data_IF_672574367953
#
_entry.id   IF_672574367953
#
_cell.length_a   1.000
_cell.length_b   1.000
_cell.length_c   1.000
_cell.angle_alpha   90.00
_cell.angle_beta   90.00
_cell.angle_gamma   90.00
#
_symmetry.space_group_name_H-M   'P 1'
#
loop_
_entity.id
_entity.type
_entity.pdbx_description
1 polymer ?
#
# COMPACT_ATOMS: atom_id res chain seq x y z
N UNK A 1 -20.04 -5.40 -9.38
CA UNK A 1 -19.12 -4.33 -8.61
C UNK A 1 -17.49 -4.70 -7.97
N UNK A 2 -18.45 -6.26 -7.23
CA UNK A 2 -17.35 -6.58 -6.28
C UNK A 2 -16.12 -7.39 -6.99
N UNK A 3 -16.02 -7.53 -8.50
CA UNK A 3 -14.82 -8.27 -8.94
C UNK A 3 -13.99 -7.47 -9.57
N UNK A 4 -14.30 -5.93 -10.22
CA UNK A 4 -13.34 -5.26 -11.29
C UNK A 4 -12.73 -4.67 -10.19
N UNK A 5 -12.99 -4.13 -8.68
CA UNK A 5 -11.75 -3.69 -7.95
C UNK A 5 -10.38 -4.76 -8.08
N UNK A 6 -10.39 -6.29 -7.26
CA UNK A 6 -9.81 -7.13 -7.35
C UNK A 6 -8.90 -6.99 -8.56
N UNK A 7 -9.57 -7.46 -9.83
CA UNK A 7 -9.56 -7.28 -11.25
C UNK A 7 -7.99 -6.21 -11.78
N UNK A 8 -8.39 -4.78 -11.17
CA UNK A 8 -7.71 -3.58 -11.59
C UNK A 8 -6.30 -4.01 -10.57
N UNK A 9 -6.22 -4.31 -9.51
CA UNK A 9 -5.35 -4.57 -8.62
C UNK A 9 -4.58 -5.19 -9.14
N UNK A 10 -4.79 -6.34 -9.60
CA UNK A 10 -3.98 -7.66 -10.33
C UNK A 10 -3.51 -7.20 -11.78
N UNK A 11 -4.08 -6.37 -12.65
CA UNK A 11 -3.32 -6.29 -13.50
C UNK A 11 -2.51 -5.17 -12.99
N UNK A 12 -2.49 -3.95 -12.16
CA UNK A 12 -1.13 -3.43 -11.45
C UNK A 12 0.05 -4.02 -11.09
N UNK A 13 -1.09 -5.01 -10.44
CA UNK A 13 0.02 -6.20 -9.58
C UNK A 13 1.22 -6.42 -10.90
N UNK A 14 0.46 -7.15 -11.84
CA UNK A 14 0.77 -8.33 -12.91
C UNK A 14 1.54 -6.90 -13.81
N UNK A 15 1.55 -5.75 -13.93
CA UNK A 15 2.71 -4.79 -14.96
C UNK A 15 3.85 -4.55 -13.91
N UNK A 16 3.34 -4.47 -12.82
CA UNK A 16 4.48 -4.29 -11.84
C UNK A 16 5.64 -4.96 -11.57
N UNK A 17 5.56 -6.61 -11.55
CA UNK A 17 5.81 -7.98 -12.08
C UNK A 17 6.71 -7.64 -12.89
N UNK A 18 6.03 -7.77 -14.05
CA UNK A 18 6.68 -7.59 -15.23
C UNK A 18 8.36 -6.22 -15.20
N UNK A 19 7.73 -5.42 -14.86
CA UNK A 19 8.68 -4.37 -14.88
C UNK A 19 9.86 -4.56 -13.57
N UNK A 20 9.88 -6.01 -13.24
CA UNK A 20 10.92 -6.64 -11.84
C UNK A 20 10.27 -6.09 -10.45
N UNK A 21 9.56 -5.56 -10.41
CA UNK A 21 8.87 -5.30 -8.98
C UNK A 21 8.31 -6.63 -8.10
N UNK A 22 7.88 -6.81 -6.60
CA UNK A 22 7.39 -7.48 -5.86
C UNK A 22 6.07 -7.68 -6.91
N UNK A 23 5.18 -9.07 -6.61
CA UNK A 23 3.91 -9.50 -7.40
C UNK A 23 2.95 -8.70 -6.23
N UNK A 24 3.22 -8.71 -5.26
CA UNK A 24 2.01 -8.05 -3.96
C UNK A 24 1.91 -6.85 -3.78
N UNK A 25 3.19 -5.77 -4.69
CA UNK A 25 3.04 -4.30 -4.21
C UNK A 25 2.23 -3.82 -6.17
N UNK A 26 0.98 -3.41 -5.71
CA UNK A 26 0.86 -1.93 -6.65
C UNK A 26 2.27 -1.35 -6.95
N UNK A 27 1.66 -0.44 -8.20
CA UNK A 27 2.71 0.64 -9.22
C UNK A 27 2.74 1.90 -8.30
N UNK A 28 1.85 2.05 -7.86
CA UNK A 28 1.71 3.41 -7.14
C UNK A 28 2.74 3.10 -5.43
N UNK A 29 2.13 2.29 -4.50
CA UNK A 29 2.85 1.92 -3.68
C UNK A 29 4.17 1.54 -3.81
N UNK A 30 4.89 0.80 -4.54
CA UNK A 30 6.31 1.00 -5.07
C UNK A 30 6.95 2.61 -5.82
N UNK A 31 6.07 3.39 -6.37
CA UNK A 31 6.66 4.39 -6.68
C UNK A 31 6.58 5.38 -5.02
N UNK A 32 5.45 5.19 -4.53
CA UNK A 32 5.43 5.96 -3.06
C UNK A 32 7.01 5.79 -2.53
N UNK A 33 6.99 4.11 -2.09
CA UNK A 33 8.20 4.13 -1.61
C UNK A 33 9.75 4.50 -1.64
N UNK A 34 9.65 4.26 -3.45
CA UNK A 34 11.09 5.03 -3.69
C UNK A 34 11.07 6.12 -3.99
N UNK A 35 10.36 6.97 -3.99
CA UNK A 35 9.95 8.66 -4.05
C UNK A 35 10.73 8.95 -2.45
N UNK A 36 10.59 8.29 -1.77
CA UNK A 36 10.71 8.35 -0.26
C UNK A 36 12.03 7.98 0.44
N UNK A 37 12.21 6.57 -0.16
CA UNK A 37 12.98 6.12 0.64
C UNK A 37 14.40 5.35 -0.77
N UNK A 38 14.03 5.76 -1.89
CA UNK A 38 14.79 5.36 -3.46
C UNK A 38 16.31 5.76 -3.38
N UNK A 39 17.11 4.90 -3.88
CA UNK A 39 18.55 5.47 -4.44
C UNK A 39 19.22 6.75 -4.07
N UNK A 40 19.90 7.84 -4.39
CA UNK A 40 20.42 8.79 -4.61
C UNK A 40 19.89 9.44 -5.93
N UNK A 41 20.62 8.29 -6.54
CA UNK A 41 20.85 8.85 -8.25
C UNK A 41 19.69 8.46 -8.57
N UNK A 42 18.31 8.19 -8.18
CA UNK A 42 16.87 7.99 -8.58
C UNK A 42 16.15 8.16 -7.80
N UNK A 43 16.09 8.80 -6.93
CA UNK A 43 14.98 9.45 -5.97
C UNK A 43 14.40 10.52 -6.88
N UNK A 44 15.15 11.67 -7.76
CA UNK A 44 14.69 12.55 -8.25
C UNK A 44 13.46 12.11 -10.04
N UNK A 45 13.62 10.83 -10.05
CA UNK A 45 13.25 10.14 -11.06
C UNK A 45 11.99 9.79 -10.00
N UNK A 46 12.06 8.86 -9.22
CA UNK A 46 11.26 8.38 -8.33
C UNK A 46 9.99 9.45 -7.88
N UNK A 47 10.53 10.55 -7.24
CA UNK A 47 9.80 11.60 -6.95
C UNK A 47 8.77 12.04 -8.15
N UNK A 48 9.39 12.20 -9.30
CA UNK A 48 8.93 13.04 -10.63
C UNK A 48 7.55 11.95 -10.98
N UNK A 49 7.93 10.96 -10.95
CA UNK A 49 7.01 9.47 -11.23
C UNK A 49 5.63 9.78 -10.60
N UNK A 50 5.86 9.49 -9.07
CA UNK A 50 5.37 10.23 -7.98
C UNK A 50 3.94 11.30 -8.11
N UNK A 51 4.78 12.80 -8.88
CA UNK A 51 4.35 13.87 -8.91
C UNK A 51 3.33 13.71 -10.17
N UNK A 52 3.94 12.59 -11.15
CA UNK A 52 3.00 12.43 -12.53
C UNK A 52 1.74 11.38 -11.90
N UNK A 53 2.01 10.62 -11.15
CA UNK A 53 0.88 9.98 -10.98
C UNK A 53 0.04 10.28 -10.07
N UNK A 54 0.59 10.96 -8.98
CA UNK A 54 -0.67 11.87 -8.02
C UNK A 54 -1.46 12.86 -8.82
N UNK A 55 -1.15 13.35 -9.83
CA UNK A 55 -1.68 14.56 -10.54
C UNK A 55 -2.65 13.51 -11.63
N UNK A 56 -2.18 12.69 -11.77
CA UNK A 56 -3.56 11.89 -12.85
C UNK A 56 -4.82 11.34 -11.29
N UNK A 57 -4.24 10.79 -10.54
CA UNK A 57 -5.67 10.70 -9.66
C UNK A 57 -5.56 11.27 -8.63
N UNK A 58 -5.48 12.88 -8.62
CA UNK A 58 -5.78 13.81 -7.70
C UNK A 58 -7.48 14.28 -8.01
N UNK A 59 -8.17 14.12 -9.52
CA UNK A 59 -9.98 14.34 -9.12
C UNK A 59 -10.61 13.15 -8.78
N UNK A 60 -10.08 12.28 -8.17
CA UNK A 60 -10.73 10.87 -7.68
C UNK A 60 -10.39 11.26 -6.21
N UNK A 61 -8.76 10.92 -6.26
CA UNK A 61 -8.23 10.46 -4.69
C UNK A 61 -7.96 11.56 -4.34
N UNK A 62 -7.66 12.89 -4.84
CA UNK A 62 -6.89 13.85 -3.92
C UNK A 62 -5.25 13.87 -4.09
N UNK A 63 -4.61 14.44 -3.04
CA UNK A 63 -3.20 14.79 -3.05
C UNK A 63 -2.86 13.02 -2.21
N UNK A 64 -1.13 13.33 -2.49
CA UNK A 64 -0.38 12.23 -1.66
C UNK A 64 -0.75 10.84 -2.38
N UNK A 65 -1.56 10.45 -3.63
CA UNK A 65 -1.84 9.07 -3.86
C UNK A 65 -0.70 7.78 -3.28
N UNK A 66 0.07 8.41 -4.39
CA UNK A 66 1.47 7.39 -4.11
C UNK A 66 1.78 7.15 -2.98
N UNK A 67 2.17 8.35 -1.34
CA UNK A 67 2.38 7.98 -0.56
C UNK A 67 1.45 7.28 0.36
N UNK A 68 0.00 7.19 -0.15
CA UNK A 68 -0.93 6.69 0.73
C UNK A 68 -0.67 5.20 0.12
N UNK A 69 -0.83 4.62 -0.81
CA UNK A 69 -0.71 3.55 -1.57
C UNK A 69 0.41 3.23 -0.85
N UNK A 70 2.39 3.18 -0.70
CA UNK A 70 3.23 2.88 0.05
C UNK A 70 2.88 2.54 1.20
N UNK A 71 1.94 3.13 2.20
CA UNK A 71 1.46 2.99 3.38
C UNK A 71 0.40 1.64 3.42
N UNK A 72 -0.43 1.82 2.30
CA UNK A 72 -1.25 0.60 2.62
C UNK A 72 -0.95 -0.53 1.99
N UNK A 73 0.45 -1.24 1.53
CA UNK A 73 0.87 -2.25 0.70
C UNK A 73 2.03 -2.75 2.54
N UNK A 74 1.55 -2.52 3.74
CA UNK A 74 2.40 -2.56 4.82
C UNK A 74 3.42 -4.32 4.58
N UNK A 75 4.77 -4.03 4.76
CA UNK A 75 5.16 -5.81 4.56
C UNK A 75 5.79 -6.55 3.54
N UNK A 76 5.74 -5.83 2.10
CA UNK A 76 6.02 -6.34 1.11
C UNK A 76 7.95 -5.71 0.52
N UNK A 77 8.42 -6.73 0.14
CA UNK A 77 10.13 -6.36 -0.46
C UNK A 77 9.74 -5.55 -1.36
N UNK A 78 9.79 -4.02 -1.35
CA UNK A 78 9.86 -3.74 -2.85
C UNK A 78 10.67 -3.33 -3.99
N UNK A 79 11.42 -4.13 -3.56
CA UNK A 79 12.54 -4.87 -5.14
C UNK A 79 13.26 -5.96 -4.59
N UNK A 80 12.97 -7.06 -5.12
CA UNK A 80 13.92 -8.19 -5.45
C UNK A 80 15.07 -8.09 -6.34
N UNK A 81 15.09 -7.18 -7.30
CA UNK A 81 16.39 -6.83 -8.06
C UNK A 81 16.66 -5.30 -8.48
N UNK A 82 17.64 -4.60 -7.42
CA UNK A 82 17.94 -3.50 -7.82
C UNK A 82 18.00 -2.57 -8.94
N UNK A 83 18.24 -3.06 -10.62
CA UNK A 83 18.58 -3.07 -11.35
C UNK A 83 17.45 -1.78 -12.09
N UNK A 84 18.31 -0.18 -12.52
CA UNK A 84 17.50 0.56 -13.07
C UNK A 84 16.74 0.45 -14.74
N UNK A 85 16.82 -0.74 -14.93
CA UNK A 85 16.31 -1.43 -16.47
C UNK A 85 14.72 -1.33 -15.46
N UNK A 86 14.35 -2.12 -14.67
CA UNK A 86 12.82 -2.35 -14.09
C UNK A 86 11.87 -0.99 -14.06
N UNK A 87 12.74 -0.04 -13.86
CA UNK A 87 11.90 1.38 -13.80
C UNK A 87 11.61 2.17 -14.79
N UNK A 88 12.81 2.17 -15.40
CA UNK A 88 12.11 2.49 -17.45
C UNK A 88 11.37 1.40 -17.73
N UNK A 89 11.35 0.39 -17.82
CA UNK A 89 9.93 -0.60 -18.41
C UNK A 89 8.64 0.06 -17.70
N UNK A 90 9.03 0.17 -16.40
CA UNK A 90 7.63 0.37 -15.24
C UNK A 90 6.55 1.77 -15.95
N UNK A 91 8.07 2.75 -16.54
CA UNK A 91 7.35 3.87 -16.68
C UNK A 91 6.76 4.00 -18.12
N UNK A 92 7.21 2.69 -19.16
CA UNK A 92 6.92 2.53 -20.65
C UNK A 92 5.88 2.22 -20.55
N UNK A 93 5.49 1.36 -19.82
CA UNK A 93 4.01 0.29 -19.54
C UNK A 93 3.07 1.48 -18.99
N UNK A 94 3.37 2.19 -17.97
CA UNK A 94 2.49 2.95 -17.10
C UNK A 94 1.81 4.11 -17.82
N UNK A 95 3.14 5.07 -18.26
CA UNK A 95 2.75 6.40 -18.77
C UNK A 95 1.63 6.20 -19.61
N UNK A 96 1.49 5.72 -20.51
CA UNK A 96 0.21 5.56 -21.55
C UNK A 96 -1.00 5.47 -21.24
N UNK A 97 -1.23 4.51 -20.32
CA UNK A 97 -2.03 4.34 -19.21
C UNK A 97 -2.43 5.46 -18.29
N UNK A 98 -1.52 5.94 -17.98
CA UNK A 98 -1.61 7.70 -16.52
C UNK A 98 -1.96 8.80 -17.45
N UNK A 99 -1.69 8.67 -18.95
CA UNK A 99 -2.26 9.76 -20.25
C UNK A 99 -3.45 9.51 -20.42
N UNK A 100 -4.15 8.19 -20.63
CA UNK A 100 -5.57 7.88 -21.12
C UNK A 100 -6.68 7.79 -19.62
N UNK A 101 -5.93 7.14 -18.63
CA UNK A 101 -6.71 7.34 -17.20
C UNK A 101 -6.95 9.03 -16.85
N UNK A 102 -5.81 9.78 -16.88
CA UNK A 102 -6.24 11.08 -16.34
C UNK A 102 -6.91 11.87 -16.96
N UNK A 103 -6.90 11.90 -18.04
CA UNK A 103 -8.39 12.19 -19.29
C UNK A 103 -8.91 11.77 -19.12
N UNK A 104 -9.83 10.74 -18.66
CA UNK A 104 -11.35 10.25 -18.37
C UNK A 104 -11.32 10.58 -16.64
N UNK A 105 -10.44 10.78 -15.40
CA UNK A 105 -10.83 11.50 -14.27
C UNK A 105 -10.92 13.04 -14.37
N UNK A 106 -9.95 13.57 -14.99
CA UNK A 106 -10.47 14.83 -15.22
C UNK A 106 -11.48 15.31 -16.04
N UNK A 107 -11.75 14.85 -17.02
CA UNK A 107 -13.10 14.90 -17.91
C UNK A 107 -14.24 14.44 -17.12
N UNK A 108 -14.63 13.29 -16.58
CA UNK A 108 -15.48 12.67 -15.34
C UNK A 108 -15.99 13.91 -14.44
N UNK A 109 -14.60 14.51 -13.64
CA UNK A 109 -14.70 15.07 -12.55
C UNK A 109 -15.00 16.69 -13.20
N UNK A 110 -14.61 17.34 -14.21
CA UNK A 110 -15.67 18.62 -15.08
C UNK A 110 -16.58 19.04 -14.94
N UNK A 111 -17.54 17.36 -15.76
CA UNK A 111 -18.74 17.22 -15.35
C UNK A 111 -19.37 16.82 -14.17
N UNK A 112 -18.94 16.32 -13.30
CA UNK A 112 -19.44 16.38 -12.04
C UNK A 112 -19.87 15.05 -12.08
N UNK A 113 -19.49 14.08 -12.85
CA UNK A 113 -19.74 12.33 -12.90
C UNK A 113 -18.54 11.83 -11.35
N UNK A 114 -16.96 12.24 -11.49
CA UNK A 114 -16.30 12.01 -10.67
C UNK A 114 -16.15 12.67 -9.49
N UNK A 115 -16.06 12.38 -8.23
CA UNK A 115 -16.09 13.06 -7.03
C UNK A 115 -14.69 12.55 -6.31
N UNK A 116 -14.28 13.46 -5.77
CA UNK A 116 -12.91 12.87 -4.78
C UNK A 116 -13.24 12.07 -3.83
N UNK A 117 -12.69 11.27 -3.17
CA UNK A 117 -13.08 10.48 -2.34
C UNK A 117 -12.00 11.31 -1.47
N UNK A 118 -12.50 11.33 -0.14
CA UNK A 118 -11.84 11.71 1.07
C UNK A 118 -11.41 10.34 2.15
N UNK A 119 -10.08 10.06 2.14
CA UNK A 119 -9.57 8.88 3.01
C UNK A 119 -9.42 9.71 3.88
N UNK A 120 -9.84 8.60 5.34
CA UNK A 120 -9.52 9.16 6.39
C UNK A 120 -8.40 7.92 6.99
N UNK A 121 -7.66 8.60 7.03
CA UNK A 121 -6.04 7.81 7.60
C UNK A 121 -6.15 7.84 8.63
N UNK A 122 -6.81 7.71 9.88
CA UNK A 122 -7.21 7.44 10.84
C UNK A 122 -7.97 6.22 11.06
N UNK A 123 -9.24 6.12 10.39
CA UNK A 123 -9.84 4.50 10.00
C UNK A 123 -9.08 3.58 9.32
N UNK A 124 -8.08 4.03 8.11
CA UNK A 124 -7.21 3.04 7.67
C UNK A 124 -6.11 2.43 8.28
N UNK A 125 -5.43 3.37 9.58
CA UNK A 125 -4.52 2.79 10.66
C UNK A 125 -5.65 1.41 11.44
N UNK A 126 -6.73 2.32 11.79
CA UNK A 126 -7.44 1.26 12.78
C UNK A 126 -7.83 0.04 12.01
N UNK A 127 -8.22 -0.25 10.48
CA UNK A 127 -8.53 -1.12 9.62
C UNK A 127 -7.04 -2.04 9.90
N UNK A 128 -5.94 -1.39 9.31
CA UNK A 128 -4.39 -2.09 9.50
C UNK A 128 -4.22 -2.95 10.72
N UNK A 129 -4.51 -2.19 11.75
CA UNK A 129 -3.89 -2.30 13.08
C UNK A 129 -5.38 -4.02 13.71
N UNK A 130 -6.32 -4.12 12.97
CA UNK A 130 -7.29 -4.79 13.25
C UNK A 130 -6.81 -6.36 12.83
N UNK A 131 -6.36 -5.73 11.38
CA UNK A 131 -6.04 -7.10 10.48
C UNK A 131 -4.92 -8.00 11.04
N UNK A 132 -3.34 -6.72 11.58
CA UNK A 132 -2.40 -7.42 12.11
C UNK A 132 -2.66 -8.34 13.28
N UNK A 133 -3.62 -7.69 14.24
CA UNK A 133 -4.43 -8.96 15.16
C UNK A 133 -4.94 -9.74 15.02
N UNK A 134 -5.84 -10.01 13.64
CA UNK A 134 -5.92 -11.05 13.69
C UNK A 134 -5.17 -12.15 13.48
N UNK A 135 -4.17 -11.86 12.13
CA UNK A 135 -3.01 -12.27 11.49
C UNK A 135 -2.26 -12.85 12.81
N UNK A 136 -2.05 -12.54 13.81
CA UNK A 136 -1.43 -12.49 14.99
C UNK A 136 -1.67 -13.99 15.43
N UNK A 137 -2.72 -13.55 15.44
CA UNK A 137 -4.20 -15.06 16.44
C UNK A 137 -4.20 -16.34 15.76
N UNK A 138 -4.58 -16.00 14.20
CA UNK A 138 -4.21 -16.85 13.49
C UNK A 138 -2.95 -17.72 13.56
N UNK A 139 -1.89 -17.57 13.78
CA UNK A 139 -1.09 -18.11 13.74
C UNK A 139 -0.84 -18.58 15.16
N UNK A 140 -1.40 -18.03 16.03
CA UNK A 140 -1.18 -18.60 17.45
C UNK A 140 -2.20 -19.62 17.04
N UNK A 141 -3.24 -20.09 16.80
CA UNK A 141 -4.18 -20.48 16.55
C UNK A 141 -3.33 -22.03 16.16
N UNK A 142 -2.89 -21.88 15.41
CA UNK A 142 -2.08 -23.10 13.86
C UNK A 142 -1.08 -23.71 15.09
N UNK A 143 -0.17 -22.51 15.49
CA UNK A 143 0.65 -23.38 16.73
C UNK A 143 0.43 -23.75 17.35
N UNK A 144 -0.83 -23.66 18.16
CA UNK A 144 -1.37 -25.00 19.01
C UNK A 144 -2.40 -26.08 18.44
N UNK A 145 -2.45 -25.96 17.67
CA UNK A 145 -2.94 -26.98 16.52
C UNK A 145 -2.33 -27.78 16.31
N UNK A 146 -0.56 -27.60 16.23
CA UNK A 146 0.48 -28.30 15.48
C UNK A 146 1.34 -28.48 16.54
N UNK A 147 0.95 -29.83 16.96
CA UNK A 147 1.78 -30.76 17.97
C UNK A 147 3.71 -30.77 18.38
N UNK A 148 3.99 -30.16 17.53
CA UNK A 148 5.10 -29.42 17.11
C UNK A 148 5.82 -28.24 17.97
N UNK A 149 5.07 -27.43 18.43
CA UNK A 149 4.92 -26.29 18.81
C UNK A 149 5.64 -26.24 20.10
N UNK A 150 7.15 -25.79 20.39
CA UNK A 150 7.95 -25.69 21.47
C UNK A 150 7.03 -25.03 22.59
N UNK A 151 6.99 -25.30 23.79
CA UNK A 151 6.35 -24.65 24.60
C UNK A 151 6.80 -22.89 24.77
N UNK A 152 8.04 -22.68 24.68
CA UNK A 152 8.72 -21.67 24.75
C UNK A 152 8.19 -20.71 23.77
N UNK A 153 8.21 -21.51 22.18
CA UNK A 153 7.47 -21.17 21.58
C UNK A 153 5.89 -19.58 21.48
N UNK A 154 4.95 -21.13 21.80
CA UNK A 154 3.81 -21.01 22.12
C UNK A 154 3.79 -19.41 23.59
N UNK A 155 4.66 -19.67 24.23
CA UNK A 155 4.70 -18.64 25.58
C UNK A 155 5.25 -17.21 24.91
N UNK A 156 5.97 -17.10 23.77
CA UNK A 156 6.78 -16.13 23.53
C UNK A 156 5.86 -15.16 22.05
N UNK A 157 4.61 -16.09 21.65
CA UNK A 157 3.84 -15.95 21.10
C UNK A 157 2.63 -15.15 21.71
N UNK A 158 2.42 -15.62 22.86
CA UNK A 158 1.46 -14.93 23.63
C UNK A 158 2.32 -13.56 24.24
N UNK A 159 3.60 -13.39 24.44
CA UNK A 159 3.93 -11.91 24.82
C UNK A 159 3.57 -11.28 23.50
N UNK A 160 4.10 -11.80 22.15
CA UNK A 160 4.09 -10.69 21.12
C UNK A 160 2.39 -10.52 20.55
N UNK A 161 1.05 -11.55 21.12
CA UNK A 161 -0.02 -11.09 20.77
C UNK A 161 -0.29 -9.75 21.85
N UNK A 162 -0.01 -9.85 22.90
CA UNK A 162 -0.62 -9.10 24.36
C UNK A 162 0.37 -7.94 24.04
N UNK A 163 1.46 -7.25 23.88
CA UNK A 163 2.03 -6.31 23.17
C UNK A 163 2.14 -5.46 21.97
N UNK A 164 1.63 -6.52 21.01
CA UNK A 164 1.08 -6.01 19.33
C UNK A 164 -0.70 -5.14 20.27
N UNK A 165 -1.30 -5.87 20.83
CA UNK A 165 -2.47 -5.21 21.34
C UNK A 165 -2.75 -3.88 22.38
N UNK A 166 -1.49 -3.97 23.25
CA UNK A 166 -1.25 -2.64 23.97
C UNK A 166 -0.72 -1.54 23.02
N UNK A 167 -0.26 -1.98 22.11
CA UNK A 167 0.61 -1.09 20.88
C UNK A 167 -0.53 -0.19 20.09
N UNK A 168 -1.34 -1.28 19.69
CA UNK A 168 -3.11 -0.78 19.20
C UNK A 168 -3.81 -0.16 19.63
N UNK A 169 -4.18 -0.63 21.50
CA UNK A 169 -5.01 0.14 22.22
C UNK A 169 -3.86 1.77 22.85
N UNK A 170 -2.78 1.87 22.46
CA UNK A 170 -1.82 3.44 22.46
C UNK A 170 -2.08 3.70 21.30
N UNK A 171 -2.15 3.80 20.38
CA UNK A 171 -2.22 3.93 18.87
C UNK A 171 -3.46 4.70 18.80
N UNK A 172 -4.47 3.44 19.13
CA UNK A 172 -6.15 4.01 18.87
C UNK A 172 -6.61 5.22 20.09
N UNK A 173 -6.38 5.02 20.83
CA UNK A 173 -5.80 6.34 22.21
C UNK A 173 -5.81 7.64 21.32
N UNK A 174 -4.44 7.61 20.67
CA UNK A 174 -3.70 9.01 20.15
C UNK A 174 -4.75 9.47 19.23
N UNK A 175 -5.11 8.38 18.32
CA UNK A 175 -6.01 8.93 16.95
C UNK A 175 -7.65 9.53 17.76
N UNK A 176 -7.80 9.10 18.75
CA UNK A 176 -8.94 9.50 19.66
C UNK A 176 -9.11 10.80 19.91
N UNK A 177 -8.15 10.98 20.50
CA UNK A 177 -7.52 12.51 21.42
C UNK A 177 -7.08 13.80 20.19
N UNK A 178 -6.51 13.29 18.71
CA UNK A 178 -6.42 14.25 17.79
C UNK A 178 -8.09 14.62 17.12
N UNK A 179 -8.95 14.01 17.10
CA UNK A 179 -9.96 14.05 16.50
C UNK A 179 -11.32 15.41 17.47
N UNK A 180 -10.86 15.13 19.03
CA UNK A 180 -11.72 16.10 20.05
C UNK A 180 -11.04 17.58 20.08
#
# INVERSE_FOLDING_TARGET
MAYFRPLFIGIDQLINTIAGGDPDNTISSRIGYYAEHGPENQIKMWKAFAWITDKTFWPLEGDDHCHIAYHADPGENFDADKNGVGVVVLFILTLPFLIFIGALLYLGWAVGLVKQIHLDRSEAIRQRLFKTSKMLISIKEELVENPLADPALLKSMDSVVERAAEARAEIEKGIQADVN
#
